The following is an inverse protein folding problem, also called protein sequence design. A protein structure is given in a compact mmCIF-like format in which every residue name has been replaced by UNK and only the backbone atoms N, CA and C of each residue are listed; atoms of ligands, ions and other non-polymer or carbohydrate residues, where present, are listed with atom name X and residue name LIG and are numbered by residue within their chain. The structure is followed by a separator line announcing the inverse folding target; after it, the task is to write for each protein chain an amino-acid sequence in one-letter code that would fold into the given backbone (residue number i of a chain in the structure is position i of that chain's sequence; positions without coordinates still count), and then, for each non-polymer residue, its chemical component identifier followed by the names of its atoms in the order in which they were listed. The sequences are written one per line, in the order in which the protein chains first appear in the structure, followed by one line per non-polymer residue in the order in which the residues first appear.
data_IF_705989502860
#
_entry.id   IF_705989502860
#
_cell.length_a   1.000
_cell.length_b   1.000
_cell.length_c   1.000
_cell.angle_alpha   90.00
_cell.angle_beta   90.00
_cell.angle_gamma   90.00
#
_symmetry.space_group_name_H-M   'P 1'
#
loop_
_entity.id
_entity.type
_entity.pdbx_description
1 polymer ?
#
# COMPACT_ATOMS: atom_id res chain seq x y z
N UNK A 1 -20.37 -62.61 30.67
CA UNK A 1 -20.95 -61.68 29.53
C UNK A 1 -20.21 -61.45 28.06
N UNK A 2 -20.37 -61.99 27.60
CA UNK A 2 -19.72 -61.88 26.37
C UNK A 2 -20.75 -60.83 25.43
N UNK A 3 -19.99 -59.42 25.10
CA UNK A 3 -20.62 -58.26 24.76
C UNK A 3 -20.34 -58.48 23.16
N UNK A 4 -21.40 -58.23 22.61
CA UNK A 4 -21.75 -58.18 20.57
C UNK A 4 -20.88 -57.03 19.96
N UNK A 5 -20.08 -57.14 18.97
CA UNK A 5 -19.79 -56.17 18.11
C UNK A 5 -21.45 -56.32 16.67
N UNK A 6 -21.52 -55.36 16.39
CA UNK A 6 -22.47 -55.63 15.50
C UNK A 6 -21.61 -54.92 14.06
N UNK A 7 -22.05 -55.64 13.24
CA UNK A 7 -21.73 -55.81 11.75
C UNK A 7 -21.19 -54.74 10.92
N UNK A 8 -19.93 -54.84 10.22
CA UNK A 8 -19.46 -54.14 8.65
C UNK A 8 -21.50 -54.32 7.84
N UNK A 9 -21.19 -52.87 7.52
CA UNK A 9 -22.12 -52.88 6.32
C UNK A 9 -21.77 -52.31 5.14
N UNK A 10 -21.66 -53.01 4.38
CA UNK A 10 -21.26 -52.74 2.88
C UNK A 10 -21.77 -51.97 2.35
N UNK A 11 -21.25 -50.74 1.17
CA UNK A 11 -22.40 -49.87 0.58
C UNK A 11 -21.53 -49.99 -0.98
N UNK A 12 -22.20 -50.90 -1.89
CA UNK A 12 -21.88 -50.97 -3.82
C UNK A 12 -22.24 -49.35 -4.11
N UNK A 13 -21.82 -48.47 -5.01
CA UNK A 13 -22.23 -47.83 -5.72
C UNK A 13 -20.93 -47.51 -6.83
N UNK A 14 -21.02 -48.93 -7.84
CA UNK A 14 -21.74 -48.67 -8.91
C UNK A 14 -21.50 -47.53 -9.64
N UNK A 15 -20.53 -48.20 -10.34
CA UNK A 15 -20.11 -47.23 -11.97
C UNK A 15 -21.34 -47.02 -12.63
N UNK A 16 -20.94 -45.20 -12.92
CA UNK A 16 -22.08 -44.74 -14.16
C UNK A 16 -21.25 -43.95 -14.97
N UNK A 17 -20.70 -45.11 -15.77
CA UNK A 17 -20.17 -44.09 -17.16
C UNK A 17 -21.83 -43.37 -17.65
N UNK A 18 -21.54 -41.98 -18.39
CA UNK A 18 -22.29 -41.34 -18.81
C UNK A 18 -21.53 -40.61 -20.04
N UNK A 19 -20.70 -41.24 -21.11
CA UNK A 19 -20.36 -41.02 -22.59
C UNK A 19 -21.97 -40.08 -23.29
N UNK A 20 -21.53 -38.63 -23.28
CA UNK A 20 -22.45 -38.02 -24.02
C UNK A 20 -21.47 -36.79 -25.19
N UNK A 21 -21.52 -37.51 -26.00
CA UNK A 21 -21.11 -36.76 -27.58
C UNK A 21 -21.50 -36.12 -27.49
N UNK A 22 -21.43 -34.36 -27.59
CA UNK A 22 -22.37 -33.49 -28.36
C UNK A 22 -21.13 -32.71 -29.70
N UNK A 23 -20.40 -33.28 -30.62
CA UNK A 23 -19.73 -32.08 -31.22
C UNK A 23 -20.17 -30.80 -32.08
N UNK A 24 -19.71 -29.98 -31.82
CA UNK A 24 -20.55 -28.42 -32.53
C UNK A 24 -19.22 -27.81 -32.25
N UNK A 25 -18.56 -26.85 -33.41
CA UNK A 25 -17.51 -25.78 -33.36
C UNK A 25 -18.53 -24.50 -33.49
N UNK A 26 -17.69 -23.74 -32.51
CA UNK A 26 -18.20 -22.02 -32.70
C UNK A 26 -17.17 -21.11 -32.34
N UNK A 27 -16.43 -21.00 -33.38
CA UNK A 27 -15.51 -19.95 -33.92
C UNK A 27 -15.78 -18.53 -33.90
N UNK A 28 -16.63 -18.28 -32.75
CA UNK A 28 -17.20 -16.25 -32.51
C UNK A 28 -15.83 -15.76 -32.78
N UNK A 29 -15.42 -15.61 -33.59
CA UNK A 29 -14.56 -14.31 -33.79
C UNK A 29 -14.92 -12.53 -32.49
N UNK A 30 -13.62 -12.38 -32.24
CA UNK A 30 -13.64 -11.63 -31.64
C UNK A 30 -13.89 -10.52 -32.09
N UNK A 31 -14.79 -9.59 -31.69
CA UNK A 31 -14.83 -8.03 -32.18
C UNK A 31 -14.03 -7.32 -32.21
N UNK A 32 -12.77 -7.20 -33.45
CA UNK A 32 -11.90 -6.03 -33.55
C UNK A 32 -12.12 -5.18 -33.32
N UNK A 33 -11.17 -4.68 -31.81
CA UNK A 33 -11.48 -3.07 -31.43
C UNK A 33 -11.06 -2.12 -32.17
N UNK A 34 -11.69 -1.23 -32.53
CA UNK A 34 -11.42 0.12 -33.77
C UNK A 34 -10.40 0.92 -32.80
N UNK A 35 -9.02 0.82 -34.05
CA UNK A 35 -8.08 1.33 -34.19
C UNK A 35 -8.55 2.66 -33.59
N UNK A 36 -8.10 3.81 -32.68
CA UNK A 36 -8.57 4.67 -32.19
C UNK A 36 -7.73 5.76 -32.82
N UNK A 37 -8.16 6.20 -34.11
CA UNK A 37 -7.98 7.19 -34.92
C UNK A 37 -7.22 8.76 -34.11
N UNK A 38 -5.83 9.09 -33.94
CA UNK A 38 -5.16 10.40 -33.35
C UNK A 38 -6.67 11.37 -33.87
N UNK A 39 -7.20 12.20 -32.86
CA UNK A 39 -7.77 13.50 -32.73
C UNK A 39 -6.78 14.03 -31.85
N UNK A 40 -6.00 14.28 -33.13
CA UNK A 40 -5.56 16.48 -32.50
C UNK A 40 -6.05 16.93 -31.54
N UNK A 41 -4.63 17.29 -30.76
CA UNK A 41 -4.69 18.63 -29.62
C UNK A 41 -5.99 19.49 -30.14
N UNK A 42 -6.66 19.64 -28.70
CA UNK A 42 -7.60 21.12 -28.94
C UNK A 42 -6.15 22.04 -28.31
N UNK A 43 -6.49 23.42 -29.06
CA UNK A 43 -5.50 24.09 -29.25
C UNK A 43 -5.47 25.29 -27.99
N UNK A 44 -4.38 25.57 -27.69
CA UNK A 44 -4.04 26.57 -26.16
C UNK A 44 -5.34 27.57 -26.93
N UNK A 45 -5.81 28.12 -25.86
CA UNK A 45 -6.93 29.48 -25.70
C UNK A 45 -6.48 29.80 -24.50
N UNK A 46 -6.07 30.80 -24.22
CA UNK A 46 -5.02 32.18 -23.93
C UNK A 46 -5.62 32.47 -22.32
N UNK A 47 -5.42 32.29 -21.17
CA UNK A 47 -5.83 32.95 -20.12
C UNK A 47 -6.58 34.24 -20.16
N UNK A 48 -7.49 34.81 -19.81
CA UNK A 48 -8.43 36.22 -19.92
C UNK A 48 -7.67 37.01 -18.98
N UNK A 49 -7.41 38.04 -20.03
CA UNK A 49 -6.50 39.11 -19.48
C UNK A 49 -7.09 40.50 -18.58
N UNK A 50 -7.03 39.67 -17.33
CA UNK A 50 -7.96 40.69 -16.62
C UNK A 50 -7.54 42.31 -16.82
N UNK A 51 -8.18 42.69 -17.20
CA UNK A 51 -7.76 44.39 -16.98
C UNK A 51 -7.02 44.64 -15.58
N UNK A 52 -5.52 45.33 -15.75
CA UNK A 52 -5.07 46.13 -14.30
C UNK A 52 -5.70 47.96 -14.35
N UNK A 53 -6.84 48.27 -14.58
CA UNK A 53 -7.09 49.77 -14.27
C UNK A 53 -5.91 50.50 -13.87
N UNK A 54 -5.16 51.06 -14.44
CA UNK A 54 -3.76 51.74 -14.67
C UNK A 54 -4.94 53.15 -13.41
N UNK A 55 -4.39 53.56 -12.42
CA UNK A 55 -5.00 54.57 -12.07
C UNK A 55 -4.61 55.83 -12.40
N UNK A 56 -5.12 56.02 -12.64
CA UNK A 56 -6.00 57.91 -13.32
C UNK A 56 -5.21 58.91 -12.41
N UNK A 57 -4.10 59.48 -12.41
CA UNK A 57 -3.35 60.57 -11.56
C UNK A 57 -4.16 61.98 -12.44
N UNK A 58 -5.21 62.44 -11.68
CA UNK A 58 -5.75 63.53 -11.83
C UNK A 58 -4.81 64.76 -11.05
N UNK A 59 -4.29 65.80 -11.83
CA UNK A 59 -3.39 66.44 -11.55
C UNK A 59 -3.28 67.17 -10.19
N UNK A 60 -2.05 67.63 -9.94
CA UNK A 60 -2.26 68.90 -8.93
C UNK A 60 -1.23 69.81 -9.80
N UNK A 61 -1.76 71.49 -9.10
CA UNK A 61 -0.92 72.06 -10.25
C UNK A 61 0.24 72.59 -9.86
N UNK A 62 1.04 72.74 -10.80
CA UNK A 62 2.40 73.32 -10.19
C UNK A 62 2.68 74.74 -9.88
N UNK A 63 3.67 74.52 -8.51
CA UNK A 63 3.87 75.96 -8.06
C UNK A 63 5.05 75.89 -8.38
N UNK A 64 5.61 76.91 -9.23
CA UNK A 64 6.76 77.46 -9.21
C UNK A 64 7.65 77.79 -8.34
N UNK A 65 8.33 76.51 -8.12
CA UNK A 65 9.68 76.98 -6.94
C UNK A 65 10.43 77.61 -7.92
N UNK A 66 11.03 79.05 -6.99
CA UNK A 66 12.35 79.46 -7.04
C UNK A 66 13.50 79.02 -7.42
N UNK A 67 14.36 79.62 -8.41
CA UNK A 67 15.33 79.51 -8.54
C UNK A 67 16.63 79.83 -7.56
N UNK A 68 16.92 78.68 -6.76
CA UNK A 68 18.02 78.49 -6.43
C UNK A 68 19.33 77.96 -6.23
N UNK A 69 20.85 78.97 -6.32
CA UNK A 69 21.74 78.56 -7.53
C UNK A 69 22.18 77.33 -7.61
N UNK A 70 23.05 77.12 -8.57
CA UNK A 70 24.04 75.82 -8.79
C UNK A 70 24.24 75.21 -7.23
N UNK A 71 23.73 74.58 -7.09
CA UNK A 71 24.11 73.45 -5.76
C UNK A 71 25.26 72.51 -6.71
N UNK A 72 26.55 72.55 -6.36
CA UNK A 72 27.74 71.81 -7.05
C UNK A 72 27.11 69.96 -6.40
N UNK A 73 27.06 69.33 -7.33
CA UNK A 73 26.67 67.78 -7.39
C UNK A 73 27.50 67.16 -6.85
N UNK A 74 27.37 66.72 -6.25
CA UNK A 74 28.81 65.91 -5.09
C UNK A 74 29.12 64.51 -6.44
N UNK A 75 30.28 64.83 -7.35
CA UNK A 75 30.61 63.48 -7.85
C UNK A 75 30.71 62.73 -6.76
N UNK A 76 29.77 61.62 -6.78
CA UNK A 76 30.24 60.34 -6.47
C UNK A 76 31.35 59.69 -7.26
N UNK A 77 32.18 58.85 -6.21
CA UNK A 77 33.46 58.42 -6.54
C UNK A 77 33.38 57.33 -7.38
N UNK A 78 33.83 56.70 -8.20
CA UNK A 78 33.55 55.71 -9.28
C UNK A 78 33.38 54.44 -8.32
N UNK A 79 34.14 54.57 -7.42
CA UNK A 79 33.78 53.23 -6.67
C UNK A 79 32.03 53.45 -5.86
N UNK A 80 31.84 54.38 -5.44
CA UNK A 80 29.90 54.62 -5.21
C UNK A 80 29.81 53.85 -5.62
N UNK A 81 29.53 54.44 -7.81
CA UNK A 81 28.52 54.02 -8.38
C UNK A 81 29.13 52.48 -8.97
N UNK A 82 30.10 51.71 -8.54
CA UNK A 82 30.67 50.07 -8.59
C UNK A 82 29.67 49.42 -7.47
N UNK A 83 29.66 50.53 -6.00
CA UNK A 83 29.15 49.51 -5.23
C UNK A 83 27.69 49.78 -5.37
N UNK A 84 26.99 50.69 -5.90
CA UNK A 84 25.64 50.62 -6.23
C UNK A 84 25.20 49.56 -7.00
N UNK A 85 25.71 49.21 -8.47
CA UNK A 85 25.54 47.93 -8.95
C UNK A 85 25.37 46.78 -8.45
N UNK A 86 26.49 46.79 -7.37
CA UNK A 86 26.68 45.50 -6.97
C UNK A 86 25.06 45.47 -5.72
N UNK A 87 24.73 46.26 -5.22
CA UNK A 87 23.59 46.07 -4.14
C UNK A 87 22.57 46.17 -5.45
N UNK A 88 22.46 46.66 -6.72
CA UNK A 88 21.29 45.98 -7.52
C UNK A 88 21.80 45.10 -7.88
N UNK A 89 22.49 44.53 -8.15
CA UNK A 89 22.61 42.35 -8.83
C UNK A 89 22.04 41.74 -7.75
N UNK A 90 22.80 42.06 -6.04
CA UNK A 90 22.40 41.69 -5.26
C UNK A 90 20.82 41.35 -4.98
N UNK A 91 19.88 42.16 -5.00
CA UNK A 91 19.00 42.68 -4.83
C UNK A 91 17.96 41.88 -6.36
N UNK A 92 18.71 41.54 -7.23
CA UNK A 92 18.04 41.22 -8.18
C UNK A 92 18.01 39.99 -8.15
N UNK A 93 19.32 39.59 -7.75
CA UNK A 93 19.34 38.11 -7.68
C UNK A 93 18.44 37.18 -6.24
N UNK A 94 18.66 37.95 -5.32
CA UNK A 94 18.00 37.80 -4.22
C UNK A 94 15.95 37.50 -4.29
N UNK A 95 15.35 38.36 -5.57
CA UNK A 95 14.06 38.54 -6.06
C UNK A 95 14.11 37.29 -7.12
N UNK A 96 15.00 36.71 -7.27
CA UNK A 96 14.80 35.44 -8.72
C UNK A 96 14.67 34.60 -7.54
N UNK A 97 15.91 34.05 -6.64
CA UNK A 97 15.94 32.98 -5.16
C UNK A 97 14.25 33.47 -4.80
N UNK A 98 13.62 34.14 -4.39
CA UNK A 98 12.49 34.42 -3.78
C UNK A 98 11.39 34.16 -4.56
N UNK A 99 11.34 34.32 -5.50
CA UNK A 99 10.75 33.96 -6.75
C UNK A 99 10.70 32.41 -7.21
N UNK A 100 12.27 32.00 -7.80
CA UNK A 100 11.94 30.19 -7.64
C UNK A 100 11.78 29.36 -6.44
N UNK A 101 11.96 30.10 -4.80
CA UNK A 101 11.60 29.78 -4.02
C UNK A 101 10.01 29.45 -3.69
N UNK A 102 9.36 30.48 -3.96
CA UNK A 102 7.92 30.35 -4.23
C UNK A 102 7.13 29.22 -5.56
N UNK A 103 7.74 29.54 -6.31
CA UNK A 103 7.48 28.82 -7.30
C UNK A 103 7.28 26.74 -6.89
N UNK A 104 8.49 26.61 -6.34
CA UNK A 104 8.73 25.63 -5.58
C UNK A 104 7.85 24.67 -4.77
N UNK A 105 7.42 25.83 -3.85
CA UNK A 105 6.45 25.43 -3.02
C UNK A 105 5.31 25.78 -3.58
N UNK A 106 4.45 26.70 -4.71
CA UNK A 106 3.68 26.25 -5.29
C UNK A 106 3.40 25.36 -6.01
N UNK A 107 4.69 24.52 -6.30
CA UNK A 107 4.34 22.97 -7.20
C UNK A 107 4.14 22.18 -6.15
N UNK A 108 4.76 22.19 -4.69
CA UNK A 108 4.92 21.14 -3.59
C UNK A 108 3.33 20.85 -3.50
N UNK A 109 2.94 22.38 -3.10
CA UNK A 109 1.33 22.48 -2.72
C UNK A 109 0.32 22.14 -3.57
N UNK A 110 0.96 22.07 -5.16
CA UNK A 110 -0.14 21.70 -6.25
C UNK A 110 0.18 19.86 -6.37
N UNK A 111 1.01 19.93 -5.59
CA UNK A 111 1.34 18.20 -5.86
C UNK A 111 0.60 17.92 -4.68
N UNK A 112 0.77 18.00 -3.58
CA UNK A 112 0.07 17.32 -2.38
C UNK A 112 -1.54 17.53 -2.66
N UNK A 113 -2.22 18.91 -3.15
CA UNK A 113 -3.71 18.71 -3.34
C UNK A 113 -4.10 17.79 -4.28
N UNK A 114 -3.15 17.35 -5.24
CA UNK A 114 -3.53 16.24 -6.54
C UNK A 114 -3.41 15.26 -5.77
N UNK A 115 -2.68 14.70 -4.73
CA UNK A 115 -2.86 13.49 -4.29
C UNK A 115 -3.94 13.34 -3.44
N UNK A 116 -4.07 14.01 -2.13
CA UNK A 116 -5.25 14.45 -1.45
C UNK A 116 -6.35 14.10 -2.68
N UNK A 117 -6.73 14.86 -3.95
CA UNK A 117 -7.86 14.77 -4.26
C UNK A 117 -7.85 12.90 -5.24
N UNK A 118 -6.89 12.60 -5.69
CA UNK A 118 -7.07 11.11 -6.05
C UNK A 118 -7.34 10.47 -5.07
N UNK A 119 -7.21 10.42 -4.03
CA UNK A 119 -7.62 9.74 -2.84
C UNK A 119 -8.87 9.70 -2.14
N UNK A 120 -9.26 10.94 -1.68
CA UNK A 120 -10.39 11.33 -2.14
C UNK A 120 -11.64 11.22 -3.27
N UNK A 121 -10.98 10.75 -4.26
CA UNK A 121 -12.12 9.72 -5.03
C UNK A 121 -11.59 8.40 -5.32
N UNK A 122 -10.51 7.97 -4.74
CA UNK A 122 -10.77 6.39 -4.52
C UNK A 122 -11.69 6.13 -3.54
N UNK A 123 -11.72 6.76 -2.72
CA UNK A 123 -12.42 6.67 -1.08
C UNK A 123 -13.93 7.06 -1.71
N UNK A 124 -14.34 7.88 -2.29
CA UNK A 124 -15.80 8.24 -3.07
C UNK A 124 -16.18 7.43 -4.22
N UNK A 125 -15.65 6.85 -5.19
CA UNK A 125 -15.59 5.19 -5.96
C UNK A 125 -16.07 4.30 -5.05
N UNK A 126 -15.27 4.26 -3.61
CA UNK A 126 -14.80 2.65 -3.26
C UNK A 126 -16.41 2.77 -2.80
N UNK A 127 -17.02 3.69 -1.94
CA UNK A 127 -18.26 4.18 -1.10
C UNK A 127 -19.48 3.75 -2.42
N UNK A 128 -19.14 4.13 -3.70
CA UNK A 128 -20.20 3.94 -4.38
C UNK A 128 -20.45 3.07 -5.33
N UNK A 129 -19.63 2.07 -5.22
CA UNK A 129 -19.38 0.64 -5.55
C UNK A 129 -20.08 -0.45 -4.32
N UNK A 130 -19.85 0.14 -2.89
CA UNK A 130 -20.21 -0.46 -1.76
C UNK A 130 -21.75 -0.24 -1.85
N UNK A 131 -22.20 1.08 -2.23
CA UNK A 131 -23.75 1.32 -2.63
C UNK A 131 -24.88 0.43 -3.79
N UNK A 132 -24.02 0.52 -5.01
CA UNK A 132 -24.59 -0.23 -6.12
C UNK A 132 -24.76 -1.88 -5.42
N UNK A 133 -23.28 -2.38 -4.55
CA UNK A 133 -23.56 -3.74 -4.55
C UNK A 133 -24.66 -3.98 -3.68
N UNK A 134 -25.41 -3.03 -2.39
CA UNK A 134 -25.75 -3.27 -1.52
C UNK A 134 -27.43 -3.12 -2.08
N UNK A 135 -27.70 -2.49 -3.14
CA UNK A 135 -28.79 -2.31 -3.76
C UNK A 135 -29.65 -3.72 -4.49
N UNK A 136 -31.01 -3.69 -4.02
CA UNK A 136 -31.62 -4.90 -4.75
C UNK A 136 -31.63 -5.19 -6.06
N UNK A 137 -31.70 -6.18 -6.67
CA UNK A 137 -31.71 -6.70 -7.96
C UNK A 137 -32.80 -6.02 -8.80
N UNK A 138 -33.96 -5.51 -7.98
CA UNK A 138 -35.42 -4.79 -8.76
C UNK A 138 -34.61 -3.66 -9.17
N UNK A 139 -33.22 -3.02 -8.11
CA UNK A 139 -32.88 -1.85 -8.22
C UNK A 139 -31.74 -1.47 -9.36
N UNK A 140 -31.40 -2.41 -9.85
CA UNK A 140 -30.12 -2.39 -10.56
C UNK A 140 -28.92 -2.78 -10.12
N UNK A 141 -28.83 -3.12 -8.62
CA UNK A 141 -27.88 -3.87 -7.73
C UNK A 141 -27.88 -4.80 -7.56
N UNK A 142 -26.59 -5.67 -7.17
CA UNK A 142 -26.40 -6.82 -6.61
C UNK A 142 -26.62 -8.01 -5.79
N UNK A 143 -28.21 -7.25 -5.21
CA UNK A 143 -28.52 -7.90 -4.01
C UNK A 143 -27.97 -8.48 -2.58
N UNK A 144 -26.42 -7.90 -2.23
CA UNK A 144 -25.91 -8.28 -0.92
C UNK A 144 -26.26 -7.81 0.07
N UNK A 145 -26.57 -8.16 0.75
CA UNK A 145 -26.74 -7.54 1.87
C UNK A 145 -25.75 -6.72 3.11
N UNK A 146 -24.42 -7.46 3.03
CA UNK A 146 -22.80 -7.72 3.44
C UNK A 146 -21.68 -7.12 2.51
N UNK A 147 -20.95 -6.87 2.84
CA UNK A 147 -19.59 -6.75 2.03
C UNK A 147 -18.93 -8.50 2.27
N UNK A 148 -19.68 -8.80 3.37
CA UNK A 148 -18.59 -9.93 3.90
C UNK A 148 -20.08 -11.39 2.78
N UNK A 149 -20.89 -11.09 2.86
CA UNK A 149 -21.76 -12.45 2.03
C UNK A 149 -21.70 -11.91 0.55
N UNK A 150 -21.04 -10.84 -0.39
CA UNK A 150 -20.23 -10.83 -1.38
C UNK A 150 -18.85 -10.88 -1.44
N UNK A 151 -17.59 -10.70 -0.07
CA UNK A 151 -16.50 -11.34 -0.59
C UNK A 151 -16.74 -13.10 -0.40
N UNK A 152 -17.40 -13.52 0.37
CA UNK A 152 -17.72 -15.13 0.84
C UNK A 152 -18.12 -15.50 -0.63
N UNK A 153 -19.04 -15.19 -1.10
CA UNK A 153 -19.67 -15.42 -2.57
C UNK A 153 -18.53 -15.61 -3.42
N UNK A 154 -18.10 -14.29 -3.98
CA UNK A 154 -16.86 -14.27 -4.90
C UNK A 154 -15.47 -15.32 -4.13
N UNK A 155 -15.46 -15.13 -3.30
CA UNK A 155 -14.22 -16.89 -3.19
C UNK A 155 -14.85 -18.10 -3.07
N UNK A 156 -15.93 -18.13 -2.70
CA UNK A 156 -16.75 -19.20 -2.99
C UNK A 156 -17.06 -20.09 -4.65
N UNK A 157 -17.07 -18.70 -5.52
CA UNK A 157 -17.52 -18.92 -6.63
C UNK A 157 -17.11 -19.80 -7.39
N UNK A 158 -18.03 -20.47 -8.14
CA UNK A 158 -17.88 -22.00 -9.42
C UNK A 158 -17.20 -21.86 -10.36
N UNK A 159 -17.19 -20.31 -10.67
CA UNK A 159 -16.75 -19.82 -11.88
C UNK A 159 -14.85 -19.57 -11.77
N UNK A 160 -14.84 -20.31 -13.11
CA UNK A 160 -13.06 -20.65 -13.04
C UNK A 160 -12.23 -19.30 -13.13
N UNK A 161 -13.00 -18.81 -13.77
CA UNK A 161 -11.76 -17.11 -14.17
C UNK A 161 -12.08 -16.54 -13.03
N UNK A 162 -13.37 -16.21 -11.98
CA UNK A 162 -13.64 -15.38 -11.07
C UNK A 162 -12.38 -16.07 -10.02
N UNK A 163 -12.65 -17.38 -9.79
CA UNK A 163 -12.02 -18.10 -8.30
C UNK A 163 -10.09 -17.92 -9.17
N UNK A 164 -9.91 -18.38 -10.45
CA UNK A 164 -8.45 -17.83 -10.80
C UNK A 164 -8.29 -16.56 -10.53
N UNK A 165 -8.96 -15.22 -10.49
CA UNK A 165 -8.77 -13.97 -10.27
C UNK A 165 -8.62 -13.72 -9.06
N UNK A 166 -9.26 -14.34 -8.21
CA UNK A 166 -9.54 -14.27 -6.36
C UNK A 166 -8.45 -14.56 -6.00
N UNK A 167 -7.83 -16.48 -6.28
CA UNK A 167 -6.29 -16.89 -5.84
C UNK A 167 -5.43 -15.82 -6.09
N UNK A 168 -5.33 -15.53 -7.37
CA UNK A 168 -4.59 -13.92 -7.78
C UNK A 168 -4.06 -13.00 -6.75
N UNK A 169 -5.68 -12.25 -6.63
CA UNK A 169 -5.49 -11.50 -5.81
C UNK A 169 -5.13 -11.92 -4.50
N UNK A 170 -5.76 -12.98 -4.12
CA UNK A 170 -5.48 -13.32 -2.41
C UNK A 170 -3.77 -13.37 -2.45
N UNK A 171 -3.37 -14.11 -3.25
CA UNK A 171 -2.02 -14.32 -3.47
C UNK A 171 -0.61 -13.22 -3.39
N UNK A 172 -1.11 -12.18 -3.96
CA UNK A 172 -0.62 -11.07 -4.29
C UNK A 172 -0.66 -9.91 -3.18
N UNK A 173 -2.47 -9.63 -2.62
CA UNK A 173 -2.47 -8.88 -2.06
C UNK A 173 -3.20 -9.37 -0.49
N UNK A 174 -3.53 -10.16 -0.32
CA UNK A 174 -4.18 -10.79 0.72
C UNK A 174 -3.17 -10.23 2.34
N UNK A 175 -1.78 -10.82 2.03
CA UNK A 175 -0.93 -10.16 3.09
C UNK A 175 -1.45 -8.73 3.44
N UNK A 176 -1.87 -7.93 2.57
CA UNK A 176 -2.17 -6.45 2.53
C UNK A 176 -3.15 -6.43 3.21
N UNK A 177 -4.02 -6.59 3.06
CA UNK A 177 -5.42 -6.95 3.44
C UNK A 177 -5.54 -7.41 4.42
N UNK A 178 -4.55 -8.97 5.18
CA UNK A 178 -4.80 -9.06 6.69
C UNK A 178 -4.35 -7.88 7.33
N UNK A 179 -2.91 -7.46 6.85
CA UNK A 179 -2.23 -6.27 7.56
C UNK A 179 -3.10 -5.12 8.10
N UNK A 180 -4.31 -4.51 7.08
CA UNK A 180 -4.88 -3.41 6.86
C UNK A 180 -5.97 -3.81 7.93
N UNK A 181 -6.28 -5.21 8.24
CA UNK A 181 -7.49 -5.97 8.90
C UNK A 181 -6.70 -5.72 10.51
N UNK A 182 -5.80 -6.27 10.94
CA UNK A 182 -5.11 -6.12 11.95
C UNK A 182 -4.54 -4.55 12.37
N UNK A 183 -4.61 -3.95 11.29
CA UNK A 183 -4.12 -2.53 11.97
C UNK A 183 -5.61 -1.79 12.89
N UNK A 184 -6.39 -2.30 11.72
CA UNK A 184 -7.95 -1.56 12.42
C UNK A 184 -8.85 -2.79 12.91
N UNK A 185 -8.67 -3.59 13.69
CA UNK A 185 -8.85 -4.58 14.58
C UNK A 185 -8.42 -5.80 15.33
N UNK A 186 -6.88 -5.78 15.57
CA UNK A 186 -6.21 -6.30 16.36
C UNK A 186 -6.33 -7.44 16.90
N UNK A 187 -7.38 -7.20 17.89
CA UNK A 187 -8.04 -8.63 18.78
C UNK A 187 -8.67 -9.29 17.79
N UNK A 188 -9.52 -9.35 16.73
CA UNK A 188 -10.43 -10.22 16.03
C UNK A 188 -9.30 -10.74 15.05
N UNK A 189 -8.72 -9.66 14.64
CA UNK A 189 -7.25 -10.37 13.61
C UNK A 189 -6.40 -11.44 14.13
N UNK A 190 -5.90 -11.34 15.44
CA UNK A 190 -5.33 -12.45 16.07
C UNK A 190 -6.54 -13.85 16.50
N UNK A 191 -7.16 -13.32 16.64
CA UNK A 191 -8.43 -14.45 17.21
C UNK A 191 -8.71 -15.40 15.86
N UNK A 192 -9.05 -14.70 14.76
CA UNK A 192 -9.36 -15.59 13.83
C UNK A 192 -7.99 -16.13 13.14
N UNK A 193 -6.96 -15.64 13.36
CA UNK A 193 -5.81 -16.38 12.92
C UNK A 193 -5.20 -17.03 13.65
N UNK A 194 -5.13 -17.45 15.13
CA UNK A 194 -5.52 -18.61 15.83
C UNK A 194 -6.50 -19.52 16.17
N UNK A 195 -7.80 -19.31 15.36
CA UNK A 195 -8.50 -20.28 15.19
C UNK A 195 -8.47 -20.98 13.80
N UNK A 196 -7.91 -20.76 12.86
CA UNK A 196 -7.48 -21.31 11.26
C UNK A 196 -6.07 -21.94 11.81
N UNK A 197 -5.57 -21.33 12.97
CA UNK A 197 -4.18 -22.66 12.80
C UNK A 197 -4.26 -23.47 13.89
N UNK A 198 -5.33 -22.96 14.70
CA UNK A 198 -5.78 -24.31 16.19
C UNK A 198 -5.69 -25.60 15.99
N UNK A 199 -6.51 -25.97 14.81
CA UNK A 199 -6.37 -27.57 14.49
C UNK A 199 -5.20 -27.91 13.96
N UNK A 200 -4.57 -26.87 12.97
CA UNK A 200 -2.81 -27.28 12.89
C UNK A 200 -2.04 -28.04 13.71
N UNK A 201 -1.88 -26.64 14.91
CA UNK A 201 -0.91 -26.17 15.80
C UNK A 201 -1.36 -27.46 16.98
N UNK A 202 -2.43 -27.84 16.74
CA UNK A 202 -2.89 -28.92 17.56
C UNK A 202 -2.42 -30.41 17.15
N UNK A 203 -2.48 -30.46 16.11
CA UNK A 203 -1.87 -32.20 15.15
C UNK A 203 -0.19 -31.75 15.34
N UNK A 204 0.05 -30.48 14.64
CA UNK A 204 1.62 -30.46 15.01
C UNK A 204 2.28 -30.67 16.30
N UNK A 205 1.53 -29.97 17.31
CA UNK A 205 2.36 -29.87 18.93
C UNK A 205 2.02 -31.52 19.47
N UNK A 206 0.90 -32.25 18.58
CA UNK A 206 0.61 -33.85 19.13
C UNK A 206 1.62 -34.45 18.76
N UNK A 207 2.39 -34.69 17.17
CA UNK A 207 3.68 -34.93 16.76
C UNK A 207 4.88 -34.65 17.44
N UNK A 208 4.96 -33.13 17.56
CA UNK A 208 6.09 -32.92 18.42
C UNK A 208 6.36 -33.63 19.61
N UNK A 209 5.09 -33.33 20.92
CA UNK A 209 4.85 -34.51 21.59
C UNK A 209 5.82 -35.93 21.66
N UNK A 210 5.12 -36.42 20.33
CA UNK A 210 5.71 -37.73 19.93
C UNK A 210 6.83 -37.96 19.99
N UNK A 211 7.33 -37.34 19.22
CA UNK A 211 8.97 -36.96 18.84
C UNK A 211 10.07 -36.84 20.24
N UNK A 212 9.01 -36.40 21.24
CA UNK A 212 10.13 -35.70 22.39
C UNK A 212 9.54 -36.95 23.73
N UNK A 213 8.35 -37.87 23.56
CA UNK A 213 8.24 -38.71 24.24
C UNK A 213 8.85 -39.98 24.19
N UNK A 214 9.19 -40.53 24.81
CA UNK A 214 10.30 -41.52 25.29
C UNK A 214 9.84 -42.94 25.46
N UNK A 215 10.07 -44.02 24.17
CA UNK A 215 9.54 -44.99 24.47
C UNK A 215 9.51 -45.62 26.12
N UNK A 216 9.06 -46.28 26.59
CA UNK A 216 9.22 -46.89 27.95
C UNK A 216 10.12 -47.81 28.05
N UNK A 217 10.88 -48.48 26.59
CA UNK A 217 12.05 -49.81 26.24
C UNK A 217 13.28 -48.50 26.29
N UNK A 218 13.05 -47.31 26.15
CA UNK A 218 14.32 -46.88 25.84
C UNK A 218 15.51 -46.40 27.10
N UNK A 219 16.44 -46.94 27.07
CA UNK A 219 17.44 -46.85 28.20
C UNK A 219 18.23 -44.97 27.91
N UNK A 220 18.49 -44.60 29.08
CA UNK A 220 19.27 -43.27 29.07
C UNK A 220 20.28 -43.05 28.64
N UNK A 221 21.27 -44.47 28.35
CA UNK A 221 22.75 -44.12 27.49
C UNK A 221 22.13 -44.48 26.05
N UNK A 222 21.36 -45.03 25.84
CA UNK A 222 20.71 -45.53 24.40
C UNK A 222 20.03 -43.87 24.10
N UNK A 223 19.43 -43.43 24.48
CA UNK A 223 18.59 -41.87 24.09
C UNK A 223 19.77 -41.22 23.60
N UNK A 224 20.80 -40.65 24.60
CA UNK A 224 22.26 -40.02 24.72
C UNK A 224 23.06 -40.38 23.81
N UNK A 225 23.16 -41.66 23.48
CA UNK A 225 23.79 -42.13 21.80
C UNK A 225 23.46 -41.93 20.72
N UNK A 226 22.24 -41.96 20.81
CA UNK A 226 21.54 -41.81 19.22
C UNK A 226 21.12 -40.47 19.22
N UNK A 227 20.43 -39.45 20.46
CA UNK A 227 20.98 -37.95 20.33
C UNK A 227 21.20 -37.07 19.21
N UNK A 228 21.12 -37.05 18.26
CA UNK A 228 22.03 -35.61 17.42
C UNK A 228 20.46 -34.82 17.02
N UNK A 229 21.12 -33.75 17.17
CA UNK A 229 20.42 -32.17 16.95
C UNK A 229 20.03 -31.89 15.29
N UNK A 230 20.83 -32.62 14.34
CA UNK A 230 20.68 -32.50 13.45
C UNK A 230 19.13 -33.36 12.97
N UNK A 231 19.33 -34.55 13.32
CA UNK A 231 18.22 -35.80 13.24
C UNK A 231 17.07 -34.97 13.76
N UNK A 232 16.92 -34.70 15.32
CA UNK A 232 15.64 -33.68 15.82
C UNK A 232 15.33 -32.62 15.19
N UNK A 233 16.29 -31.89 14.56
CA UNK A 233 15.75 -30.70 13.50
C UNK A 233 14.54 -30.85 12.26
N UNK A 234 15.12 -32.16 11.53
CA UNK A 234 15.17 -32.49 10.30
C UNK A 234 13.37 -33.32 10.97
N UNK A 235 13.24 -34.12 11.75
CA UNK A 235 12.12 -34.72 12.00
C UNK A 235 11.09 -33.78 12.75
N UNK A 236 11.71 -32.47 13.43
CA UNK A 236 10.99 -31.60 14.10
C UNK A 236 10.42 -30.65 12.63
N UNK A 237 11.15 -30.17 11.79
CA UNK A 237 10.65 -29.93 10.46
C UNK A 237 9.43 -30.79 9.50
N UNK A 238 9.96 -31.81 9.31
CA UNK A 238 8.93 -32.31 8.70
C UNK A 238 7.56 -32.46 9.58
N UNK A 239 7.27 -33.03 10.87
CA UNK A 239 6.54 -32.94 12.13
C UNK A 239 5.34 -31.95 12.32
N UNK A 240 6.56 -31.36 12.10
CA UNK A 240 5.70 -29.81 12.53
C UNK A 240 6.34 -28.52 11.83
N UNK A 241 6.11 -28.28 10.44
CA UNK A 241 6.27 -27.09 9.95
C UNK A 241 6.44 -25.83 10.01
N UNK A 242 4.81 -25.61 10.43
CA UNK A 242 3.98 -24.69 10.76
C UNK A 242 4.89 -23.93 12.20
N UNK A 243 4.83 -24.93 13.49
CA UNK A 243 5.65 -24.62 14.55
C UNK A 243 6.85 -24.04 14.35
N UNK A 244 7.82 -24.97 13.72
CA UNK A 244 9.04 -24.86 13.49
C UNK A 244 9.20 -23.45 12.26
N UNK A 245 8.31 -23.25 11.16
CA UNK A 245 8.57 -21.96 10.67
C UNK A 245 8.37 -20.66 11.52
N UNK A 246 7.53 -20.62 12.28
CA UNK A 246 6.99 -19.62 13.68
C UNK A 246 8.45 -19.75 14.71
N UNK A 247 8.91 -20.72 14.76
CA UNK A 247 10.25 -20.67 15.83
C UNK A 247 11.17 -19.99 15.40
N UNK A 248 11.57 -20.39 13.78
CA UNK A 248 12.19 -19.55 13.02
C UNK A 248 12.15 -18.00 12.39
N UNK A 249 10.77 -18.08 12.42
CA UNK A 249 10.75 -16.23 12.09
C UNK A 249 10.51 -15.93 13.39
N UNK A 250 10.42 -16.24 15.04
CA UNK A 250 10.80 -15.85 16.30
C UNK A 250 11.90 -15.38 16.82
N UNK A 251 13.30 -16.64 16.28
CA UNK A 251 14.32 -16.54 16.69
C UNK A 251 15.21 -15.46 15.53
N UNK A 252 14.97 -14.96 14.54
CA UNK A 252 15.54 -14.26 13.84
C UNK A 252 15.32 -13.16 14.38
N UNK A 253 13.99 -11.97 14.15
CA UNK A 253 14.61 -11.37 14.20
C UNK A 253 15.03 -9.71 15.65
N UNK A 254 15.67 -10.94 16.45
CA UNK A 254 16.79 -10.56 17.12
C UNK A 254 18.09 -10.28 16.56
N UNK A 255 18.41 -10.90 15.62
CA UNK A 255 19.28 -10.18 14.78
C UNK A 255 19.12 -9.40 13.48
N UNK A 256 18.00 -9.34 13.03
CA UNK A 256 17.37 -8.37 11.63
C UNK A 256 17.13 -7.24 13.00
N UNK A 257 16.57 -6.89 13.90
CA UNK A 257 16.25 -5.62 14.10
C UNK A 257 17.17 -4.74 14.55
N UNK A 258 18.05 -4.80 14.86
CA UNK A 258 19.49 -4.20 15.01
C UNK A 258 20.45 -4.29 13.92
N UNK A 259 20.16 -4.60 13.14
CA UNK A 259 20.56 -4.34 11.33
C UNK A 259 19.41 -3.05 10.73
N UNK A 260 18.29 -3.27 11.16
CA UNK A 260 17.06 -2.02 10.58
C UNK A 260 17.82 -0.67 11.38
N UNK A 261 17.90 -0.92 13.23
CA UNK A 261 17.85 -0.37 13.97
C UNK A 261 19.77 0.79 13.48
N UNK A 262 20.46 -0.33 13.31
CA UNK A 262 21.77 0.52 12.66
C UNK A 262 21.76 1.43 11.56
N UNK A 263 21.02 0.96 10.52
CA UNK A 263 20.67 1.65 9.28
C UNK A 263 20.28 2.69 9.53
N UNK A 264 18.84 2.93 10.30
CA UNK A 264 18.21 3.89 10.69
C UNK A 264 18.85 5.21 11.56
N UNK A 265 19.84 4.53 12.35
CA UNK A 265 20.47 5.24 12.89
C UNK A 265 21.57 6.24 11.82
N UNK A 266 22.28 4.78 11.66
CA UNK A 266 23.11 5.40 10.47
C UNK A 266 23.12 7.01 9.56
N UNK A 267 21.64 6.06 8.72
CA UNK A 267 20.54 7.58 8.25
C UNK A 267 20.44 8.66 9.09
N UNK A 268 20.35 8.97 10.24
CA UNK A 268 20.02 9.63 11.61
C UNK A 268 21.19 10.42 11.92
N UNK A 269 22.45 9.79 11.89
CA UNK A 269 23.51 10.67 11.91
C UNK A 269 24.17 11.36 10.70
N UNK A 270 23.41 10.37 9.68
CA UNK A 270 24.15 11.51 8.03
C UNK A 270 22.97 12.18 7.58
N UNK A 271 21.86 12.44 8.19
CA UNK A 271 20.61 13.42 7.86
C UNK A 271 20.53 14.74 8.61
N UNK A 272 21.92 14.79 9.51
CA UNK A 272 22.36 16.26 10.37
C UNK A 272 20.66 16.66 11.29
N UNK A 273 20.76 17.41 12.20
CA UNK A 273 19.66 17.59 12.77
C UNK A 273 18.59 18.57 12.43
N UNK A 274 18.55 18.97 11.20
CA UNK A 274 18.02 19.51 10.17
C UNK A 274 16.53 18.93 9.40
N UNK A 275 16.55 17.76 9.63
CA UNK A 275 15.71 16.78 8.46
C UNK A 275 14.53 16.31 9.06
N UNK A 276 14.40 16.00 10.13
CA UNK A 276 13.29 15.15 10.87
C UNK A 276 11.81 15.31 11.41
N UNK A 277 11.04 17.08 11.17
CA UNK A 277 10.03 17.57 11.28
C UNK A 277 8.70 17.36 10.02
N UNK A 278 9.31 16.75 9.17
CA UNK A 278 8.17 16.19 8.39
C UNK A 278 7.58 14.97 7.83
N UNK A 279 8.23 14.35 7.94
CA UNK A 279 7.80 12.62 8.07
C UNK A 279 7.00 12.04 9.06
N UNK A 280 6.42 12.83 10.18
CA UNK A 280 6.62 11.95 11.48
C UNK A 280 4.92 12.61 10.77
N UNK A 281 4.27 13.48 10.57
CA UNK A 281 2.72 14.23 10.41
C UNK A 281 1.80 12.92 9.38
N UNK A 282 2.49 11.45 8.87
CA UNK A 282 1.72 10.71 7.93
C UNK A 282 1.62 9.38 8.77
N UNK A 283 1.42 9.38 9.95
CA UNK A 283 1.46 7.94 10.67
C UNK A 283 0.53 8.08 11.81
N UNK A 284 0.28 8.55 11.86
CA UNK A 284 -0.87 9.19 12.88
C UNK A 284 -2.67 9.18 11.96
#
# INVERSE_FOLDING_TARGET
MPEKRPASQDDPFADVDSETETAGPSTQALPSTPRRRGQSAPAASSPISVMNPTPVRRGRPMKKARKSGPATEPRLSAADLEQQQRLRQEQQEQRQREMEAEKQQLREQARQLREETKEQEKTRNAKALLDVMKKDTADGGYGFKTFNEFMTALMDSKDQQLSASMSRFSNKHGGALIEALARRAPDIAVDAAVDTLAETLQKEGKAVKEIFSRGFYTSVSELLKTFSMETLSQKLQEAAPTIWKLLMEMSLPLYKRQVVEKRVEKRKRLAGPGWYVKDCAAFL
#
